data_IF_718299620974
#
_entry.id   IF_718299620974
#
_cell.length_a   1.000
_cell.length_b   1.000
_cell.length_c   1.000
_cell.angle_alpha   90.00
_cell.angle_beta   90.00
_cell.angle_gamma   90.00
#
_symmetry.space_group_name_H-M   'P 1'
#
loop_
_entity.id
_entity.type
_entity.pdbx_description
1 polymer ?
#
# COMPACT_ATOMS: atom_id res chain seq x y z
N UNK A 1 7.16 -8.05 22.24
CA UNK A 1 5.78 -7.32 23.07
C UNK A 1 4.65 -7.06 22.01
N UNK A 2 3.66 -7.14 21.51
CA UNK A 2 2.79 -6.48 20.56
C UNK A 2 2.97 -5.17 20.24
N UNK A 3 2.87 -4.90 19.07
CA UNK A 3 3.57 -3.75 18.49
C UNK A 3 2.36 -2.72 18.83
N UNK A 4 2.49 -1.24 19.15
CA UNK A 4 1.62 -0.17 19.30
C UNK A 4 1.01 -0.21 18.00
N UNK A 5 1.56 -0.42 16.77
CA UNK A 5 0.71 -0.65 15.78
C UNK A 5 -0.60 -1.39 15.59
N UNK A 6 -0.25 -2.64 16.13
CA UNK A 6 -1.45 -3.34 16.20
C UNK A 6 -2.31 -3.11 16.98
N UNK A 7 -2.01 -3.17 18.28
CA UNK A 7 -2.97 -2.45 19.43
C UNK A 7 -3.79 -1.07 18.49
N UNK A 8 -3.11 -0.30 17.88
CA UNK A 8 -3.56 1.07 16.75
C UNK A 8 -4.90 0.23 15.84
N UNK A 9 -4.57 -1.12 15.05
CA UNK A 9 -5.67 -1.79 14.21
C UNK A 9 -6.76 -2.37 14.82
N UNK A 10 -6.52 -3.28 15.98
CA UNK A 10 -7.56 -3.97 16.28
C UNK A 10 -8.85 -3.57 16.65
N UNK A 11 -9.07 -2.08 17.37
CA UNK A 11 -9.94 -1.70 17.88
C UNK A 11 -10.92 -1.08 16.20
N UNK A 12 -10.14 -0.69 15.40
CA UNK A 12 -10.89 -0.27 14.24
C UNK A 12 -11.44 -1.65 13.30
N UNK A 13 -10.99 -2.60 13.98
CA UNK A 13 -11.97 -3.78 13.00
C UNK A 13 -12.49 -4.51 14.16
N UNK A 14 -13.18 -3.67 15.21
CA UNK A 14 -13.80 -4.26 16.43
C UNK A 14 -13.27 -5.13 17.52
N UNK A 15 -12.14 -5.08 17.72
CA UNK A 15 -11.25 -5.97 18.18
C UNK A 15 -11.08 -5.25 19.48
N UNK A 16 -10.85 -5.97 20.43
CA UNK A 16 -10.14 -5.78 22.29
C UNK A 16 -8.38 -5.52 21.61
N UNK A 17 -7.93 -4.34 22.03
CA UNK A 17 -6.50 -4.23 22.16
C UNK A 17 -5.52 -5.22 22.69
N UNK A 18 -6.42 -6.00 24.00
CA UNK A 18 -5.97 -6.80 24.52
C UNK A 18 -5.29 -8.08 23.76
N UNK A 19 -6.74 -8.44 22.19
CA UNK A 19 -6.14 -9.63 21.40
C UNK A 19 -5.11 -9.04 20.85
N UNK A 20 -3.99 -8.44 20.74
CA UNK A 20 -3.06 -7.74 20.23
C UNK A 20 -1.67 -8.72 21.09
N UNK A 21 -2.02 -9.09 22.48
CA UNK A 21 -1.10 -10.48 23.38
C UNK A 21 -1.26 -11.48 23.34
N UNK A 22 -2.01 -12.00 22.08
CA UNK A 22 -2.04 -13.24 21.83
C UNK A 22 -1.00 -13.70 20.54
N UNK A 23 -0.81 -12.24 20.42
CA UNK A 23 0.69 -12.47 18.98
C UNK A 23 1.85 -12.29 19.52
N UNK A 24 2.50 -13.61 19.12
CA UNK A 24 4.17 -13.86 19.35
C UNK A 24 4.86 -13.21 17.95
N UNK A 25 4.99 -11.96 18.32
CA UNK A 25 6.12 -11.03 17.09
C UNK A 25 7.56 -11.11 16.90
N UNK A 26 8.52 -11.97 16.42
CA UNK A 26 10.17 -12.31 16.40
C UNK A 26 10.55 -11.59 15.39
N UNK A 27 12.10 -11.76 15.93
CA UNK A 27 13.34 -11.00 14.88
C UNK A 27 13.34 -9.09 14.93
N UNK A 28 14.07 -8.78 14.93
CA UNK A 28 14.29 -7.19 14.94
C UNK A 28 14.01 -6.67 13.61
N UNK A 29 13.06 -5.74 15.11
CA UNK A 29 12.03 -4.26 14.65
C UNK A 29 12.83 -3.24 13.59
N UNK A 30 12.57 -2.18 12.72
CA UNK A 30 13.01 -1.07 12.37
C UNK A 30 14.45 -0.74 13.34
N UNK A 31 15.22 -0.15 11.69
CA UNK A 31 15.36 -0.27 10.63
C UNK A 31 15.33 -1.52 9.82
N UNK A 32 14.67 -2.36 9.48
CA UNK A 32 14.74 -3.36 8.39
C UNK A 32 15.17 -2.91 7.06
N UNK A 33 14.60 -1.98 6.23
CA UNK A 33 14.83 -1.14 5.19
C UNK A 33 15.39 -0.11 5.52
N UNK A 34 16.29 0.87 4.29
CA UNK A 34 17.02 2.03 4.59
C UNK A 34 15.97 3.05 4.30
N UNK A 35 14.56 3.49 5.31
CA UNK A 35 14.02 4.17 5.00
C UNK A 35 13.69 4.73 6.53
N UNK A 36 13.06 5.93 6.65
CA UNK A 36 13.07 6.22 7.87
C UNK A 36 11.31 6.06 8.77
N UNK A 37 10.93 5.58 7.73
CA UNK A 37 9.70 4.81 8.24
C UNK A 37 9.37 3.70 8.88
N UNK A 38 8.61 3.24 10.05
CA UNK A 38 8.46 2.16 10.57
C UNK A 38 7.88 0.94 9.83
N UNK A 39 8.75 0.82 8.81
CA UNK A 39 7.81 -0.58 7.82
C UNK A 39 7.83 -1.89 8.59
N UNK A 40 8.94 -2.22 9.27
CA UNK A 40 8.96 -3.73 9.71
C UNK A 40 7.37 -3.08 10.85
N UNK A 41 7.60 -2.47 11.48
CA UNK A 41 6.28 -2.43 12.65
C UNK A 41 4.89 -2.92 12.08
N UNK A 42 5.32 -1.88 11.25
CA UNK A 42 3.32 -1.88 10.39
C UNK A 42 3.32 -2.58 9.95
N UNK A 43 4.19 -3.62 8.85
CA UNK A 43 4.03 -5.04 8.08
C UNK A 43 3.88 -5.84 9.28
N UNK A 44 4.41 -5.95 10.20
CA UNK A 44 4.23 -7.14 11.28
C UNK A 44 2.94 -6.89 12.13
N UNK A 45 2.47 -5.82 12.27
CA UNK A 45 1.09 -5.22 12.80
C UNK A 45 -0.02 -5.73 11.80
N UNK A 46 -0.47 -5.29 10.50
CA UNK A 46 -0.88 -5.66 9.41
C UNK A 46 -0.74 -7.50 9.16
N UNK A 47 -0.05 -8.34 8.94
CA UNK A 47 0.24 -9.16 9.00
C UNK A 47 -0.59 -10.24 10.11
N UNK A 48 -0.29 -10.05 11.44
CA UNK A 48 -1.02 -10.10 12.70
C UNK A 48 -2.31 -10.41 12.78
N UNK A 49 -2.30 -8.98 12.51
CA UNK A 49 -4.24 -8.45 12.55
C UNK A 49 -5.02 -9.49 11.46
N UNK A 50 -4.12 -10.25 10.41
CA UNK A 50 -4.68 -11.10 9.44
C UNK A 50 -4.84 -12.25 9.99
N UNK A 51 -3.78 -12.94 10.57
CA UNK A 51 -3.38 -13.84 11.42
C UNK A 51 -4.35 -13.50 12.45
N UNK A 52 -4.83 -13.01 13.42
CA UNK A 52 -5.79 -13.09 14.33
C UNK A 52 -7.11 -13.68 13.46
N UNK A 53 -7.35 -12.96 12.72
CA UNK A 53 -8.68 -12.78 12.03
C UNK A 53 -9.07 -14.75 11.45
N UNK A 54 -7.93 -14.88 10.65
CA UNK A 54 -7.76 -16.32 10.18
C UNK A 54 -7.83 -17.28 11.43
N UNK A 55 -7.48 -17.53 12.84
CA UNK A 55 -7.52 -17.97 13.65
C UNK A 55 -9.03 -17.86 14.23
N UNK A 56 -9.18 -16.54 14.60
CA UNK A 56 -10.95 -16.79 14.69
C UNK A 56 -11.57 -17.17 13.89
N UNK A 57 -11.55 -17.15 12.92
CA UNK A 57 -12.63 -18.02 12.11
C UNK A 57 -12.40 -19.31 11.75
N UNK A 58 -11.09 -19.82 12.30
CA UNK A 58 -10.86 -21.68 12.12
C UNK A 58 -11.13 -21.71 13.37
N UNK A 59 -11.14 -20.72 14.61
CA UNK A 59 -11.88 -21.66 15.74
C UNK A 59 -13.09 -21.35 16.14
N UNK A 60 -14.19 -20.83 15.22
CA UNK A 60 -15.73 -20.39 15.21
C UNK A 60 -15.94 -21.68 14.21
N UNK A 61 -15.04 -21.37 13.26
CA UNK A 61 -15.34 -23.45 12.23
C UNK A 61 -14.99 -24.43 13.15
N UNK A 62 -14.52 -24.50 13.45
CA UNK A 62 -13.61 -25.96 14.47
C UNK A 62 -13.52 -26.01 15.89
N UNK A 63 -13.73 -24.82 16.45
CA UNK A 63 -14.03 -25.19 18.31
C UNK A 63 -12.28 -25.02 18.57
N UNK A 64 -10.91 -24.68 17.33
CA UNK A 64 -9.65 -25.09 18.03
C UNK A 64 -8.90 -23.78 17.53
N UNK A 65 -8.40 -23.31 18.47
CA UNK A 65 -7.66 -21.94 18.63
C UNK A 65 -6.24 -22.01 17.87
N UNK A 66 -5.52 -21.27 17.17
CA UNK A 66 -4.31 -21.32 16.64
C UNK A 66 -3.64 -19.74 17.26
N UNK A 67 -2.38 -20.90 17.87
CA UNK A 67 -1.39 -19.69 18.16
C UNK A 67 -0.93 -18.53 16.69
N UNK A 68 -0.69 -17.23 17.04
CA UNK A 68 -0.25 -16.16 15.60
C UNK A 68 0.81 -16.10 15.78
N UNK A 69 2.13 -16.34 15.52
CA UNK A 69 3.65 -15.75 15.19
C UNK A 69 3.74 -15.47 13.89
N UNK A 70 4.39 -13.67 13.57
CA UNK A 70 4.57 -12.95 12.90
C UNK A 70 6.08 -12.65 12.75
N UNK A 71 7.23 -13.57 12.19
CA UNK A 71 8.46 -12.59 11.83
C UNK A 71 8.80 -11.68 11.23
N UNK A 72 8.74 -10.41 11.49
CA UNK A 72 8.91 -8.99 11.24
C UNK A 72 9.56 -8.92 10.13
N UNK A 73 10.82 -9.57 9.67
CA UNK A 73 11.63 -9.14 8.32
C UNK A 73 10.86 -10.41 7.34
N UNK A 74 9.99 -11.21 7.42
CA UNK A 74 9.10 -11.87 6.32
C UNK A 74 8.31 -10.84 6.27
N UNK A 75 7.76 -10.44 7.01
CA UNK A 75 6.34 -9.43 6.79
C UNK A 75 6.76 -8.36 6.09
N UNK A 76 8.10 -7.69 6.94
CA UNK A 76 8.85 -6.73 5.63
C UNK A 76 8.80 -7.18 4.28
N UNK A 77 9.19 -8.69 3.99
CA UNK A 77 9.43 -9.01 2.71
C UNK A 77 8.25 -9.16 2.41
N UNK A 78 7.19 -9.51 2.37
CA UNK A 78 5.74 -10.03 2.03
C UNK A 78 5.92 -8.50 1.06
N UNK A 79 5.47 -7.22 2.22
CA UNK A 79 5.14 -6.19 0.94
C UNK A 79 6.25 -5.85 -0.13
N UNK A 80 7.43 -6.68 -0.35
CA UNK A 80 8.26 -6.38 -1.76
C UNK A 80 7.94 -7.46 -2.15
N UNK A 81 7.41 -8.70 -2.25
CA UNK A 81 6.76 -9.60 -3.18
C UNK A 81 7.02 -9.93 -4.07
N UNK A 82 6.99 -8.55 -5.01
CA UNK A 82 6.93 -8.66 -6.51
C UNK A 82 8.27 -8.54 -7.06
N UNK A 83 9.15 -8.06 -6.14
CA UNK A 83 10.49 -7.62 -6.03
C UNK A 83 11.49 -8.82 -6.05
N UNK A 84 10.82 -10.48 -5.53
CA UNK A 84 11.12 -11.41 -5.34
C UNK A 84 10.64 -12.46 -6.47
N UNK A 85 10.16 -11.94 -7.34
CA UNK A 85 9.88 -12.95 -8.00
C UNK A 85 10.53 -13.40 -9.05
N UNK A 86 10.75 -14.59 -9.35
CA UNK A 86 11.28 -14.85 -10.05
C UNK A 86 10.63 -16.00 -11.06
N UNK A 87 10.92 -15.98 -12.94
CA UNK A 87 10.14 -16.54 -13.71
C UNK A 87 11.30 -17.17 -14.75
N UNK A 88 11.31 -18.80 -14.81
CA UNK A 88 12.29 -20.08 -15.52
C UNK A 88 12.64 -19.80 -16.55
N UNK A 89 11.79 -19.19 -17.39
CA UNK A 89 11.81 -18.40 -18.52
C UNK A 89 12.21 -17.51 -19.16
N UNK A 90 12.36 -16.08 -18.43
CA UNK A 90 12.61 -14.96 -18.82
C UNK A 90 12.57 -14.48 -17.50
N UNK A 91 13.69 -13.00 -17.40
CA UNK A 91 13.99 -12.27 -16.59
C UNK A 91 12.62 -11.23 -16.11
N UNK A 92 11.88 -11.30 -15.35
CA UNK A 92 10.98 -10.23 -14.84
C UNK A 92 11.57 -8.78 -14.90
N UNK A 93 11.18 -8.32 -16.26
CA UNK A 93 11.91 -7.05 -16.87
C UNK A 93 10.12 -6.17 -16.37
N UNK A 94 11.14 -5.42 -15.12
CA UNK A 94 10.56 -4.48 -14.55
C UNK A 94 11.00 -3.19 -15.98
N UNK A 95 10.78 -3.29 -17.22
CA UNK A 95 10.50 -2.33 -17.42
C UNK A 95 10.23 -1.09 -17.19
N UNK A 96 10.69 -0.19 -15.84
CA UNK A 96 10.34 1.05 -15.96
C UNK A 96 10.60 2.01 -16.81
N UNK A 97 9.26 2.65 -17.13
CA UNK A 97 8.90 3.53 -18.22
C UNK A 97 10.01 4.42 -17.81
N UNK A 98 10.74 4.79 -18.94
CA UNK A 98 12.27 5.82 -19.11
C UNK A 98 12.12 6.94 -18.25
N UNK A 99 10.85 7.66 -18.29
CA UNK A 99 10.67 8.80 -18.51
C UNK A 99 10.07 9.01 -16.68
N UNK A 100 9.38 8.02 -16.15
CA UNK A 100 8.62 7.65 -15.15
C UNK A 100 10.18 8.32 -13.71
N UNK A 101 9.94 8.87 -12.83
CA UNK A 101 11.04 9.22 -12.12
C UNK A 101 10.61 10.43 -11.11
N UNK A 102 11.72 10.42 -10.06
CA UNK A 102 11.89 12.01 -9.77
C UNK A 102 12.51 12.88 -10.28
N UNK A 103 12.03 14.27 -10.62
CA UNK A 103 13.47 15.40 -11.07
C UNK A 103 13.47 16.67 -10.38
N UNK A 104 14.09 17.06 -10.34
CA UNK A 104 14.83 18.85 -10.04
C UNK A 104 13.95 19.32 -10.91
N UNK A 105 13.40 20.11 -10.46
CA UNK A 105 12.90 21.24 -10.67
C UNK A 105 13.43 22.60 -10.47
N UNK A 106 12.73 23.96 -10.38
CA UNK A 106 13.51 25.04 -9.87
C UNK A 106 13.35 25.25 -8.77
N UNK A 107 13.85 26.48 -8.13
CA UNK A 107 14.15 26.46 -6.88
C UNK A 107 14.59 25.82 -5.41
N UNK A 108 15.15 24.57 -5.95
CA UNK A 108 15.91 23.23 -5.37
C UNK A 108 14.45 22.32 -5.24
N UNK A 109 13.23 22.66 -5.87
CA UNK A 109 12.09 22.00 -5.77
C UNK A 109 12.30 20.42 -6.41
N UNK A 110 11.64 19.22 -6.06
CA UNK A 110 11.52 18.22 -6.84
C UNK A 110 9.84 18.14 -6.87
N UNK A 111 9.59 17.48 -9.07
CA UNK A 111 8.55 16.81 -9.18
C UNK A 111 8.52 15.38 -9.44
N UNK A 112 7.35 14.57 -9.52
CA UNK A 112 7.54 13.27 -9.94
C UNK A 112 7.01 13.53 -11.04
N UNK A 113 6.76 12.35 -11.83
CA UNK A 113 5.83 12.19 -12.87
C UNK A 113 5.82 10.91 -13.05
N UNK A 114 4.24 10.64 -13.40
CA UNK A 114 3.97 9.08 -12.74
C UNK A 114 3.50 8.83 -14.69
N UNK A 115 4.20 7.96 -15.11
CA UNK A 115 4.18 7.64 -16.79
C UNK A 115 4.05 6.00 -16.64
N UNK A 116 3.63 5.36 -16.12
CA UNK A 116 3.17 4.19 -16.14
C UNK A 116 2.14 3.84 -17.16
N UNK A 117 1.15 4.75 -17.06
CA UNK A 117 0.01 4.27 -18.50
C UNK A 117 0.44 5.07 -19.51
N UNK A 118 0.14 4.66 -20.98
CA UNK A 118 0.34 5.72 -22.19
C UNK A 118 -0.23 7.19 -22.34
N UNK A 119 -1.54 7.39 -21.57
CA UNK A 119 -2.46 8.55 -21.89
C UNK A 119 -1.86 9.69 -20.56
N UNK A 120 -1.34 8.93 -19.09
CA UNK A 120 -0.39 9.89 -18.37
C UNK A 120 1.12 10.21 -19.16
N UNK A 121 1.85 9.24 -19.48
CA UNK A 121 2.84 9.69 -20.09
C UNK A 121 3.05 10.77 -21.43
N UNK A 122 2.22 10.06 -22.27
CA UNK A 122 1.82 11.43 -23.46
C UNK A 122 1.41 12.68 -22.64
N UNK A 123 0.34 12.88 -21.99
CA UNK A 123 -0.20 14.12 -21.46
C UNK A 123 1.39 15.28 -20.59
N UNK A 124 2.18 14.04 -20.06
CA UNK A 124 3.36 15.12 -19.03
C UNK A 124 4.49 14.77 -20.10
N UNK A 125 4.69 14.39 -21.58
CA UNK A 125 5.31 14.96 -22.13
C UNK A 125 4.86 15.97 -23.50
N UNK A 126 3.48 15.99 -23.26
CA UNK A 126 3.15 17.16 -24.37
C UNK A 126 3.08 18.61 -23.29
N UNK A 127 2.95 18.81 -22.12
CA UNK A 127 3.23 19.66 -20.95
C UNK A 127 4.47 20.01 -21.47
N UNK A 128 5.26 19.44 -21.42
CA UNK A 128 6.62 19.68 -21.28
C UNK A 128 7.41 19.81 -22.97
N UNK A 129 6.63 19.65 -23.78
CA UNK A 129 6.78 19.94 -24.84
C UNK A 129 8.59 19.14 -25.36
N UNK A 130 8.57 17.80 -25.11
CA UNK A 130 9.64 17.08 -25.43
C UNK A 130 9.34 15.92 -25.99
N UNK A 131 10.20 14.81 -26.66
CA UNK A 131 10.24 13.74 -26.70
C UNK A 131 10.24 12.56 -25.81
N UNK A 132 9.88 11.46 -25.88
CA UNK A 132 10.33 10.52 -24.18
C UNK A 132 11.66 9.71 -24.52
N UNK A 133 12.51 11.02 -23.69
CA UNK A 133 14.00 11.00 -23.38
C UNK A 133 14.20 11.70 -22.41
N UNK A 134 14.82 10.49 -21.05
CA UNK A 134 15.11 11.01 -19.70
C UNK A 134 16.17 12.17 -19.63
N UNK A 135 16.92 12.22 -20.25
CA UNK A 135 17.35 13.56 -20.41
C UNK A 135 16.63 15.08 -20.88
N UNK A 136 15.88 14.67 -21.95
CA UNK A 136 15.08 15.51 -22.27
C UNK A 136 13.87 16.05 -21.17
N UNK A 137 13.35 15.08 -20.87
CA UNK A 137 12.44 15.39 -19.98
C UNK A 137 12.85 16.33 -18.39
N UNK A 138 14.12 15.65 -18.08
CA UNK A 138 14.91 16.15 -16.79
C UNK A 138 15.68 17.78 -17.70
N UNK A 139 15.84 18.19 -18.08
CA UNK A 139 16.46 19.25 -18.35
C UNK A 139 14.73 20.11 -19.01
N UNK A 140 14.02 19.61 -19.18
CA UNK A 140 12.52 20.48 -19.49
C UNK A 140 11.52 21.02 -17.67
N UNK A 141 12.02 19.92 -17.01
CA UNK A 141 11.86 19.52 -15.75
C UNK A 141 12.15 20.98 -15.06
N UNK A 142 13.30 20.66 -15.42
CA UNK A 142 14.33 21.76 -14.32
C UNK A 142 13.87 22.87 -14.78
N UNK A 143 13.23 23.52 -15.60
CA UNK A 143 12.76 24.93 -16.05
C UNK A 143 11.81 25.35 -15.44
N UNK A 144 10.83 24.52 -14.89
CA UNK A 144 9.36 24.45 -14.26
C UNK A 144 9.41 25.01 -13.11
N UNK A 145 8.54 25.92 -12.51
CA UNK A 145 8.19 25.85 -10.93
C UNK A 145 6.93 24.06 -10.77
N UNK A 146 7.55 23.51 -9.06
CA UNK A 146 7.49 22.31 -9.37
C UNK A 146 5.57 22.49 -8.97
N UNK A 147 4.80 23.44 -8.79
CA UNK A 147 3.38 23.49 -8.50
C UNK A 147 2.61 23.45 -9.62
N UNK A 148 3.56 24.33 -10.24
CA UNK A 148 2.99 24.74 -11.55
C UNK A 148 2.94 23.81 -12.69
N UNK A 149 4.15 22.96 -12.75
CA UNK A 149 4.00 21.55 -13.20
C UNK A 149 2.91 21.08 -12.94
N UNK A 150 3.21 20.64 -11.87
CA UNK A 150 1.66 19.73 -10.89
C UNK A 150 0.55 20.01 -11.49
N UNK A 151 -0.04 21.25 -11.65
CA UNK A 151 -0.95 22.12 -12.52
C UNK A 151 -0.86 21.75 -13.85
N UNK A 152 -0.29 22.00 -14.29
CA UNK A 152 -0.53 22.12 -15.91
C UNK A 152 0.03 20.43 -16.24
N UNK A 153 0.29 19.58 -15.56
CA UNK A 153 -0.18 17.94 -16.12
C UNK A 153 -1.11 17.18 -15.49
N UNK A 154 -1.65 18.01 -14.56
CA UNK A 154 -3.28 17.71 -13.99
C UNK A 154 -4.28 18.13 -14.90
N UNK A 155 -3.97 19.58 -15.32
CA UNK A 155 -5.05 20.08 -16.37
C UNK A 155 -5.15 19.11 -17.55
N UNK A 156 -4.00 18.85 -18.25
CA UNK A 156 -3.61 17.83 -19.25
C UNK A 156 -4.03 16.10 -18.84
N UNK A 157 -4.91 16.17 -17.80
CA UNK A 157 -5.34 14.74 -17.28
C UNK A 157 -4.45 13.85 -17.21
N UNK A 158 -3.09 14.01 -16.66
CA UNK A 158 -1.58 13.20 -16.55
C UNK A 158 -1.92 12.94 -15.30
N UNK A 159 -0.54 12.58 -14.74
CA UNK A 159 -0.39 12.17 -13.43
C UNK A 159 1.09 12.53 -13.08
N UNK A 160 1.58 13.42 -11.84
CA UNK A 160 2.29 14.01 -11.27
C UNK A 160 2.20 14.96 -10.44
N UNK A 161 3.15 14.94 -9.47
CA UNK A 161 3.30 16.02 -8.57
C UNK A 161 4.18 16.54 -7.91
N UNK A 162 4.32 17.65 -7.57
CA UNK A 162 5.17 18.65 -6.06
C UNK A 162 6.11 17.63 -5.16
N UNK A 163 6.93 17.40 -5.16
CA UNK A 163 7.22 17.00 -3.33
C UNK A 163 7.41 17.58 -2.64
N UNK A 164 6.69 17.73 -1.60
CA UNK A 164 6.32 18.51 -0.76
C UNK A 164 6.92 17.45 0.41
N UNK A 165 7.43 18.49 1.63
CA UNK A 165 7.72 18.32 3.27
C UNK A 165 6.33 18.02 3.58
N UNK A 166 6.80 16.88 5.03
CA UNK A 166 5.79 17.01 5.56
C UNK A 166 5.14 17.92 6.35
N UNK A 167 5.58 19.29 6.60
CA UNK A 167 5.54 20.32 7.04
C UNK A 167 4.30 20.68 5.94
N UNK A 168 4.39 21.11 4.97
CA UNK A 168 4.10 21.22 3.49
C UNK A 168 2.86 20.45 3.71
N UNK A 169 2.88 19.54 3.20
CA UNK A 169 2.01 18.25 3.59
C UNK A 169 0.63 19.04 4.51
N UNK A 170 1.45 18.94 6.08
CA UNK A 170 0.25 19.43 7.19
C UNK A 170 0.15 20.09 6.90
N UNK A 171 0.30 21.27 6.11
CA UNK A 171 -0.67 22.36 5.85
C UNK A 171 -1.62 22.46 4.51
N UNK A 172 -1.25 21.32 3.56
CA UNK A 172 -2.25 21.40 2.44
C UNK A 172 -3.79 20.94 2.70
N UNK A 173 -4.98 21.51 2.36
CA UNK A 173 -5.96 20.78 2.50
C UNK A 173 -6.74 19.55 2.32
N UNK A 174 -5.94 18.94 1.39
CA UNK A 174 -6.14 17.26 1.51
C UNK A 174 -5.72 16.75 2.48
N UNK A 175 -4.32 17.18 3.47
CA UNK A 175 -4.06 16.62 3.79
C UNK A 175 -5.10 16.61 5.47
N UNK A 176 -5.50 17.83 5.33
CA UNK A 176 -6.64 18.01 6.67
C UNK A 176 -7.78 17.32 6.50
N UNK A 177 -8.23 16.97 5.04
CA UNK A 177 -9.44 15.83 4.45
C UNK A 177 -9.49 14.65 5.00
N UNK A 178 -7.58 14.05 4.50
CA UNK A 178 -7.55 12.79 4.66
C UNK A 178 -7.50 12.17 6.25
N UNK A 179 -6.86 13.10 7.08
CA UNK A 179 -6.67 13.25 8.45
C UNK A 179 -8.38 12.94 9.55
N UNK A 180 -9.36 13.43 8.76
CA UNK A 180 -10.35 13.06 9.42
C UNK A 180 -11.24 12.42 9.17
N UNK A 181 -10.57 10.57 8.19
CA UNK A 181 -10.99 9.59 7.95
C UNK A 181 -10.62 8.64 8.71
N UNK A 182 -10.87 7.52 9.32
CA UNK A 182 -10.21 6.06 9.76
C UNK A 182 -9.36 5.41 9.03
N UNK A 183 -7.85 4.85 9.63
CA UNK A 183 -7.05 4.35 8.78
C UNK A 183 -7.62 3.36 8.20
N UNK A 184 -9.03 2.33 8.79
CA UNK A 184 -9.92 1.19 8.52
C UNK A 184 -10.93 1.28 8.63
N UNK A 185 -11.87 1.58 7.74
CA UNK A 185 -13.62 1.56 8.07
C UNK A 185 -13.94 0.40 7.28
N UNK A 186 -14.76 -0.24 8.61
CA UNK A 186 -15.57 -1.50 7.60
C UNK A 186 -17.13 -0.97 7.72
N UNK A 187 -17.73 -0.67 7.05
CA UNK A 187 -19.36 -0.64 6.48
C UNK A 187 -20.39 -1.47 6.71
N UNK A 188 -21.05 -1.56 7.55
CA UNK A 188 -22.11 -2.26 7.05
C UNK A 188 -23.19 -1.69 6.18
N UNK A 189 -23.37 -2.39 4.82
CA UNK A 189 -23.93 -2.09 3.77
C UNK A 189 -25.34 -2.32 3.55
N UNK A 190 -25.83 -3.33 4.68
CA UNK A 190 -27.52 -4.21 4.66
C UNK A 190 -27.30 -5.00 5.65
N UNK A 191 -28.47 -5.77 6.09
CA UNK A 191 -28.69 -6.70 6.22
C UNK A 191 -29.24 -8.14 5.48
N UNK A 192 -28.08 -9.53 6.28
CA UNK A 192 -29.25 -10.26 5.17
C UNK A 192 -29.26 -11.00 6.54
N UNK A 193 -30.35 -12.45 6.67
CA UNK A 193 -30.13 -13.47 7.49
C UNK A 193 -28.65 -13.94 7.65
N UNK A 194 -28.40 -14.53 9.05
CA UNK A 194 -27.26 -15.30 9.31
C UNK A 194 -26.86 -16.58 8.21
N UNK A 195 -25.92 -16.88 7.53
CA UNK A 195 -25.85 -18.36 6.92
C UNK A 195 -25.07 -19.04 8.10
N UNK A 196 -24.70 -20.56 7.80
CA UNK A 196 -23.98 -21.05 8.75
C UNK A 196 -22.84 -21.15 7.79
N UNK A 197 -21.39 -21.14 8.14
CA UNK A 197 -20.33 -21.51 7.46
C UNK A 197 -20.58 -22.92 6.70
N UNK A 198 -20.35 -22.87 5.61
CA UNK A 198 -20.16 -24.35 5.13
C UNK A 198 -18.83 -24.86 5.63
N UNK A 199 -19.20 -26.85 5.76
CA UNK A 199 -17.96 -27.13 5.60
C UNK A 199 -16.94 -27.27 4.87
N UNK A 200 -14.95 -27.19 5.81
CA UNK A 200 -14.14 -26.83 4.83
C UNK A 200 -12.88 -26.88 5.79
N UNK A 201 -11.98 -27.19 5.11
CA UNK A 201 -10.62 -27.30 5.81
C UNK A 201 -10.16 -26.08 5.76
N UNK A 202 -10.25 -24.87 5.61
CA UNK A 202 -9.92 -23.39 5.61
C UNK A 202 -10.44 -22.36 6.02
N UNK A 203 -10.27 -21.97 6.68
CA UNK A 203 -10.64 -20.29 7.44
C UNK A 203 -11.89 -19.72 7.02
N UNK A 204 -11.39 -19.59 5.12
CA UNK A 204 -12.68 -18.69 4.79
C UNK A 204 -13.45 -19.92 3.64
N UNK A 205 -12.91 -21.44 3.87
CA UNK A 205 -13.88 -22.27 2.71
C UNK A 205 -14.98 -22.23 2.31
N UNK A 206 -15.77 -22.17 1.37
CA UNK A 206 -17.25 -21.38 0.91
C UNK A 206 -17.70 -20.08 0.96
N UNK A 207 -16.59 -18.97 1.62
CA UNK A 207 -16.70 -17.35 1.86
C UNK A 207 -16.59 -16.86 0.05
N UNK A 208 -17.29 -16.18 -0.14
CA UNK A 208 -17.32 -15.87 -1.62
C UNK A 208 -17.29 -14.05 -1.60
N UNK A 209 -15.27 -13.61 -2.13
CA UNK A 209 -14.88 -12.37 -1.39
C UNK A 209 -15.23 -11.79 -3.21
N UNK A 210 -15.96 -10.80 -3.80
CA UNK A 210 -16.18 -9.39 -4.28
C UNK A 210 -15.09 -8.70 -4.31
N UNK A 211 -13.76 -8.62 -4.90
CA UNK A 211 -12.91 -7.83 -4.77
C UNK A 211 -12.45 -6.79 -6.10
N UNK A 212 -13.12 -5.63 -5.75
CA UNK A 212 -12.98 -4.32 -6.70
C UNK A 212 -12.14 -3.28 -6.49
N UNK A 213 -10.55 -3.79 -6.16
CA UNK A 213 -9.32 -3.30 -5.69
C UNK A 213 -8.57 -3.58 -7.32
N UNK A 214 -7.20 -2.35 -7.77
CA UNK A 214 -6.54 -2.75 -8.11
C UNK A 214 -4.86 -2.68 -7.75
N UNK A 215 -4.08 -3.14 -9.20
CA UNK A 215 -2.78 -2.85 -8.86
C UNK A 215 -2.18 -3.79 -8.03
N UNK A 216 -2.11 -3.16 -6.28
CA UNK A 216 -1.51 -4.03 -5.77
C UNK A 216 -2.68 -4.41 -4.72
N UNK A 217 -3.10 -3.47 -4.31
CA UNK A 217 -4.21 -3.95 -2.70
C UNK A 217 -5.06 -5.02 -3.36
N UNK A 218 -5.46 -4.94 -4.28
CA UNK A 218 -6.26 -6.21 -4.82
C UNK A 218 -5.66 -7.72 -5.05
N UNK A 219 -4.72 -7.26 -5.52
CA UNK A 219 -3.91 -8.78 -5.63
C UNK A 219 -3.04 -9.29 -4.05
N UNK A 220 -3.05 -8.28 -3.80
CA UNK A 220 -2.61 -8.55 -2.34
C UNK A 220 -3.76 -9.28 -1.14
N UNK A 221 -4.67 -8.58 -1.57
CA UNK A 221 -6.13 -9.32 -0.65
C UNK A 221 -6.53 -10.29 -1.25
N UNK A 222 -6.68 -10.69 -2.63
CA UNK A 222 -6.85 -11.51 -3.00
C UNK A 222 -5.82 -12.92 -3.54
N UNK A 223 -4.62 -13.17 -3.45
CA UNK A 223 -3.80 -14.17 -3.50
C UNK A 223 -3.81 -14.78 -2.23
N UNK A 224 -3.77 -13.87 -1.14
CA UNK A 224 -3.54 -14.70 0.33
C UNK A 224 -4.61 -15.78 0.27
N UNK A 225 -5.80 -15.37 -0.32
CA UNK A 225 -7.19 -16.04 0.20
C UNK A 225 -7.42 -17.59 -1.24
N UNK A 226 -6.60 -17.77 -1.80
CA UNK A 226 -6.66 -18.37 -2.97
C UNK A 226 -5.90 -20.00 -2.62
#
# INVERSE_FOLDING_TARGET
MATDALKTLLPLAGWSEDHANTVEPSGNFDPILPTPFRIGETSSAALSAVGLAASDLWELRTGRHQDVAVDVRQATASLRSSNYMKMEEAPVSNRRNEVMGVYPAKNGRWSYLHCNFPNHRAAALSVLGVAEDRDAVAKAVAQWDALELEEAIIAAKGAGGMVRTMEEWGQHPQSAAIASLPLLEIVKIGDSPPEKLPEGDRPLSGVRVLDLTRVLAGPTLSLIHI
#
